data_IF_518440251526
#
_entry.id   IF_518440251526
#
_cell.length_a   1.000
_cell.length_b   1.000
_cell.length_c   1.000
_cell.angle_alpha   90.00
_cell.angle_beta   90.00
_cell.angle_gamma   90.00
#
_symmetry.space_group_name_H-M   'P 1'
#
loop_
_entity.id
_entity.type
_entity.pdbx_description
1 polymer ?
#
# COMPACT_ATOMS: atom_id res chain seq x y z
N UNK A 1 -7.22 1.96 -20.52
CA UNK A 1 -6.87 1.48 -19.55
C UNK A 1 -6.38 0.19 -19.00
N UNK A 2 -4.89 0.36 -18.36
CA UNK A 2 -4.48 -0.62 -17.97
C UNK A 2 -5.45 -1.12 -16.81
N UNK A 3 -4.11 -2.16 -15.61
CA UNK A 3 -4.51 -3.02 -14.86
C UNK A 3 -4.73 -2.16 -13.83
N UNK A 4 -3.71 -0.77 -13.46
CA UNK A 4 -3.45 0.03 -12.44
C UNK A 4 -5.05 1.24 -12.26
N UNK A 5 -5.26 1.90 -13.93
CA UNK A 5 -6.20 2.86 -13.62
C UNK A 5 -7.40 2.04 -13.66
N UNK A 6 -8.00 0.67 -13.67
CA UNK A 6 -9.10 -0.08 -13.73
C UNK A 6 -9.04 -0.77 -11.62
N UNK A 7 -7.90 -0.91 -11.24
CA UNK A 7 -8.13 -0.73 -9.49
C UNK A 7 -8.61 0.15 -8.90
N UNK A 8 -7.84 1.46 -9.44
CA UNK A 8 -8.25 2.81 -9.11
C UNK A 8 -9.70 2.92 -9.61
N UNK A 9 -10.42 3.01 -10.12
CA UNK A 9 -12.01 2.79 -10.58
C UNK A 9 -12.77 1.97 -9.65
N UNK A 10 -12.15 1.38 -9.82
CA UNK A 10 -13.00 -0.08 -8.74
C UNK A 10 -13.29 0.33 -7.16
N UNK A 11 -11.83 1.11 -6.96
CA UNK A 11 -11.22 1.27 -5.30
C UNK A 11 -12.49 2.43 -5.27
N UNK A 12 -12.30 3.25 -5.76
CA UNK A 12 -13.04 4.88 -6.14
C UNK A 12 -14.80 4.30 -6.06
N UNK A 13 -15.00 3.80 -7.24
CA UNK A 13 -16.65 3.43 -7.20
C UNK A 13 -17.13 2.63 -5.39
N UNK A 14 -15.73 1.28 -5.00
CA UNK A 14 -16.02 0.95 -3.57
C UNK A 14 -16.52 1.94 -2.46
N UNK A 15 -15.24 3.32 -2.53
CA UNK A 15 -15.21 4.01 -1.17
C UNK A 15 -16.69 5.04 -1.76
N UNK A 16 -16.95 5.33 -2.66
CA UNK A 16 -18.17 6.63 -2.71
C UNK A 16 -19.39 5.45 -1.81
N UNK A 17 -19.51 4.10 -2.45
CA UNK A 17 -21.31 3.61 -2.21
C UNK A 17 -20.58 3.26 -0.87
N UNK A 18 -19.33 2.91 -0.23
CA UNK A 18 -19.23 2.57 0.98
C UNK A 18 -19.71 3.86 2.20
N UNK A 19 -19.08 5.15 1.78
CA UNK A 19 -18.85 6.23 2.43
C UNK A 19 -20.74 7.02 2.15
N UNK A 20 -21.31 6.80 1.42
CA UNK A 20 -22.65 6.68 1.33
C UNK A 20 -23.45 5.79 1.87
N UNK A 21 -23.15 4.72 2.22
CA UNK A 21 -23.88 3.88 3.27
C UNK A 21 -24.00 3.75 4.49
N UNK A 22 -22.68 4.27 4.74
CA UNK A 22 -22.36 4.28 6.52
C UNK A 22 -22.15 5.86 6.97
N UNK A 23 -22.46 6.86 6.21
CA UNK A 23 -22.94 8.18 6.42
C UNK A 23 -21.39 9.13 6.88
N UNK A 24 -20.78 8.76 6.01
CA UNK A 24 -19.72 8.58 6.27
C UNK A 24 -18.78 10.38 5.42
N UNK A 25 -19.27 11.17 4.98
CA UNK A 25 -19.51 11.99 3.99
C UNK A 25 -18.66 13.53 4.64
N UNK A 26 -18.80 13.31 5.85
CA UNK A 26 -18.59 14.50 6.44
C UNK A 26 -17.18 14.86 7.44
N UNK A 27 -16.51 13.20 6.90
CA UNK A 27 -14.63 12.71 7.75
C UNK A 27 -13.58 13.78 6.55
N UNK A 28 -13.38 14.53 7.30
CA UNK A 28 -11.84 15.38 6.42
C UNK A 28 -10.92 14.48 6.09
N UNK A 29 -10.44 15.03 5.24
CA UNK A 29 -9.10 14.41 4.62
C UNK A 29 -7.86 13.53 5.31
N UNK A 30 -7.58 14.34 6.37
CA UNK A 30 -6.56 14.71 7.50
C UNK A 30 -7.30 13.00 8.75
N UNK A 31 -7.97 13.43 8.87
CA UNK A 31 -8.97 11.99 10.03
C UNK A 31 -9.10 10.64 8.83
N UNK A 32 -9.56 10.84 7.15
CA UNK A 32 -9.51 9.45 6.71
C UNK A 32 -8.21 9.13 6.63
N UNK A 33 -7.20 9.84 6.56
CA UNK A 33 -5.47 9.34 6.26
C UNK A 33 -5.40 8.30 7.57
N UNK A 34 -5.46 9.45 9.04
CA UNK A 34 -5.20 8.38 10.12
C UNK A 34 -6.02 7.00 10.28
N UNK A 35 -7.60 6.84 9.37
CA UNK A 35 -7.78 5.77 9.70
C UNK A 35 -7.55 4.70 8.76
N UNK A 36 -7.65 4.84 7.40
CA UNK A 36 -6.96 3.96 6.52
C UNK A 36 -5.38 3.85 7.15
N UNK A 37 -4.40 4.52 7.51
CA UNK A 37 -3.28 4.12 7.98
C UNK A 37 -3.08 3.22 8.99
N UNK A 38 -4.68 3.25 9.71
CA UNK A 38 -4.92 2.51 11.09
C UNK A 38 -5.30 0.94 10.22
N UNK A 39 -5.82 1.22 9.16
CA UNK A 39 -6.51 0.06 8.98
C UNK A 39 -5.26 -0.57 8.12
N UNK A 40 -4.36 -0.07 7.44
CA UNK A 40 -3.18 -1.21 7.12
C UNK A 40 -2.48 -1.57 7.95
N UNK A 41 -2.16 -0.58 8.88
CA UNK A 41 -1.21 -1.32 10.45
C UNK A 41 -2.30 -2.97 10.82
N UNK A 42 -3.83 -2.73 10.93
CA UNK A 42 -4.52 -3.89 11.37
C UNK A 42 -3.83 -5.06 10.24
N UNK A 43 -4.46 -5.13 8.71
CA UNK A 43 -3.92 -5.74 7.90
C UNK A 43 -2.47 -6.67 8.09
N UNK A 44 -1.61 -5.44 8.10
CA UNK A 44 -0.15 -5.92 8.40
C UNK A 44 -0.15 -7.24 9.51
N UNK A 45 -1.13 -6.91 10.91
CA UNK A 45 -0.68 -7.60 12.06
C UNK A 45 -1.68 -8.91 11.32
N UNK A 46 -2.44 -8.91 10.69
CA UNK A 46 -3.22 -10.12 9.48
C UNK A 46 -1.96 -10.80 9.02
N UNK A 47 -1.60 -10.67 7.77
CA UNK A 47 -0.30 -10.70 7.22
C UNK A 47 0.76 -11.69 8.23
N UNK A 48 0.99 -10.86 8.94
CA UNK A 48 2.52 -11.03 10.26
C UNK A 48 1.58 -12.19 11.03
N UNK A 49 0.36 -12.52 11.40
CA UNK A 49 0.10 -13.55 11.79
C UNK A 49 0.08 -14.83 10.87
N UNK A 50 -0.32 -14.84 9.50
CA UNK A 50 0.00 -16.14 8.29
C UNK A 50 1.56 -16.47 8.64
N UNK A 51 2.57 -15.84 8.83
CA UNK A 51 3.85 -15.91 8.76
C UNK A 51 4.09 -16.83 9.99
N UNK A 52 5.67 -17.21 10.38
CA UNK A 52 6.39 -17.83 11.65
C UNK A 52 6.58 -16.80 12.47
N UNK A 53 5.92 -15.76 12.59
CA UNK A 53 6.81 -14.57 13.55
C UNK A 53 7.37 -14.79 14.92
N UNK A 54 6.69 -15.68 15.33
CA UNK A 54 6.64 -16.09 16.98
C UNK A 54 7.97 -16.97 17.18
N UNK A 55 8.81 -16.52 17.25
CA UNK A 55 10.28 -17.12 17.35
C UNK A 55 10.18 -18.29 18.62
N UNK A 56 8.92 -18.15 19.29
CA UNK A 56 8.86 -18.88 20.71
C UNK A 56 7.90 -19.59 20.65
N UNK A 57 7.23 -20.20 18.88
CA UNK A 57 6.16 -21.40 19.24
C UNK A 57 6.68 -22.34 17.69
N UNK A 58 6.77 -23.22 18.09
CA UNK A 58 6.74 -24.41 16.94
C UNK A 58 6.40 -23.71 15.46
N UNK A 59 6.98 -24.13 14.31
CA UNK A 59 6.86 -23.36 13.10
C UNK A 59 5.35 -24.17 12.30
N UNK A 60 4.65 -23.41 12.19
CA UNK A 60 3.42 -24.02 11.04
C UNK A 60 3.48 -23.81 9.49
N UNK A 61 2.81 -24.60 8.71
CA UNK A 61 3.13 -24.97 7.21
C UNK A 61 2.59 -22.87 6.91
N UNK A 62 3.27 -22.58 5.77
CA UNK A 62 2.76 -21.07 5.33
C UNK A 62 1.18 -21.24 4.56
N UNK A 63 0.22 -20.29 4.76
CA UNK A 63 -0.97 -20.78 3.96
C UNK A 63 -1.17 -19.10 3.24
N UNK A 64 -0.57 -19.50 1.76
CA UNK A 64 -0.51 -18.64 0.31
C UNK A 64 -1.63 -18.10 0.18
N UNK A 65 -2.99 -18.53 0.30
CA UNK A 65 -4.19 -18.36 0.34
C UNK A 65 -4.35 -17.15 0.99
N UNK A 66 -4.22 -17.02 2.34
CA UNK A 66 -4.03 -16.08 3.41
C UNK A 66 -3.38 -15.11 3.29
N UNK A 67 -1.50 -15.43 3.16
CA UNK A 67 -0.94 -14.70 2.52
C UNK A 67 -1.51 -13.51 1.96
N UNK A 68 -2.07 -13.91 0.74
CA UNK A 68 -2.69 -13.13 -0.75
C UNK A 68 -3.78 -12.27 -0.33
N UNK A 69 -4.93 -12.61 0.63
CA UNK A 69 -6.31 -12.22 0.96
C UNK A 69 -5.64 -10.68 1.90
N UNK A 70 -4.33 -10.97 2.46
CA UNK A 70 -3.97 -9.59 3.73
C UNK A 70 -3.51 -8.46 2.69
N UNK A 71 -2.41 -9.33 1.70
CA UNK A 71 -1.48 -8.31 0.74
C UNK A 71 -2.50 -7.68 -0.19
N UNK A 72 -3.49 -8.14 -0.69
CA UNK A 72 -5.32 -7.69 -1.41
C UNK A 72 -5.54 -6.27 -0.33
N UNK A 73 -5.74 -6.60 1.13
CA UNK A 73 -6.66 -5.60 1.58
C UNK A 73 -5.73 -4.73 1.97
N UNK A 74 -4.24 -4.81 2.46
CA UNK A 74 -3.16 -3.50 2.17
C UNK A 74 -3.31 -2.67 0.78
N UNK A 75 -3.38 -3.83 0.06
CA UNK A 75 -3.68 -2.56 -1.77
C UNK A 75 -5.39 -1.65 -1.82
N UNK A 76 -6.10 -2.35 -1.04
CA UNK A 76 -7.66 -1.85 -0.89
C UNK A 76 -6.80 -0.24 -0.26
N UNK A 77 -6.86 -0.03 1.17
CA UNK A 77 -6.50 0.90 1.84
C UNK A 77 -5.48 1.49 1.49
N UNK A 78 -4.07 1.12 0.43
CA UNK A 78 -3.32 1.89 -0.17
C UNK A 78 -4.15 2.73 -1.08
N UNK A 79 -4.57 2.08 -2.08
CA UNK A 79 -5.51 2.50 -3.13
C UNK A 79 -6.39 4.40 -2.49
N UNK A 80 -7.32 3.67 -1.54
CA UNK A 80 -7.84 4.71 -0.77
C UNK A 80 -7.52 5.44 -0.44
N UNK A 81 -6.14 5.49 -0.05
CA UNK A 81 -5.66 6.49 0.40
C UNK A 81 -5.29 7.54 -0.72
N UNK A 82 -4.97 6.84 -1.80
CA UNK A 82 -4.70 7.54 -3.06
C UNK A 82 -6.02 8.42 -3.68
N UNK A 83 -6.98 7.66 -3.56
CA UNK A 83 -8.09 8.22 -4.31
C UNK A 83 -8.64 9.64 -3.43
N UNK A 84 -8.48 9.30 -1.91
CA UNK A 84 -8.87 10.44 -1.39
C UNK A 84 -8.10 11.55 -1.10
N UNK A 85 -7.01 11.08 -1.23
CA UNK A 85 -5.82 12.60 -1.33
C UNK A 85 -5.92 12.78 -2.91
N UNK A 86 -6.51 12.67 -3.52
CA UNK A 86 -7.10 13.28 -5.02
C UNK A 86 -5.64 12.93 -6.18
N UNK A 87 -5.01 11.79 -5.57
CA UNK A 87 -3.73 11.32 -6.44
C UNK A 87 -4.10 10.29 -7.49
N UNK A 88 -4.43 10.41 -8.83
CA UNK A 88 -4.44 9.72 -9.69
C UNK A 88 -3.18 8.60 -10.19
N UNK A 89 -3.74 7.05 -10.68
CA UNK A 89 -3.18 6.07 -11.26
C UNK A 89 -1.99 6.44 -11.67
N UNK A 90 -1.98 7.56 -12.55
CA UNK A 90 -0.82 8.41 -13.55
C UNK A 90 -0.05 8.80 -12.54
N UNK A 91 0.03 9.60 -11.87
CA UNK A 91 0.58 10.46 -10.65
C UNK A 91 1.47 9.28 -10.21
N UNK A 92 0.62 8.54 -9.32
CA UNK A 92 0.83 7.90 -8.51
C UNK A 92 2.05 6.74 -9.09
N UNK A 93 1.64 6.64 -10.72
CA UNK A 93 2.76 5.31 -11.38
C UNK A 93 4.27 6.14 -11.98
N UNK A 94 3.72 7.58 -12.35
CA UNK A 94 5.00 8.05 -12.22
C UNK A 94 5.93 8.41 -11.35
N UNK A 95 5.40 9.02 -10.11
CA UNK A 95 6.33 9.26 -8.70
C UNK A 95 6.91 7.52 -8.80
N UNK A 96 6.48 6.70 -8.69
CA UNK A 96 6.54 5.83 -8.50
C UNK A 96 8.15 4.89 -9.78
N UNK A 97 8.09 5.39 -10.64
CA UNK A 97 9.09 5.21 -12.00
C UNK A 97 10.27 5.88 -11.64
N UNK A 98 10.18 7.41 -11.16
CA UNK A 98 10.99 8.39 -10.85
C UNK A 98 12.38 8.04 -9.11
N UNK A 99 10.95 6.85 -7.98
CA UNK A 99 11.39 6.79 -7.37
C UNK A 99 12.39 5.40 -7.76
N UNK A 100 11.52 4.44 -8.67
CA UNK A 100 12.52 2.76 -9.15
C UNK A 100 14.31 3.60 -9.90
N UNK A 101 13.93 4.35 -10.56
CA UNK A 101 15.02 4.93 -11.09
C UNK A 101 16.54 5.27 -10.68
N UNK A 102 15.99 6.55 -9.09
CA UNK A 102 16.54 6.69 -7.97
C UNK A 102 17.30 5.97 -7.02
N UNK A 103 15.89 4.13 -6.76
CA UNK A 103 16.73 3.60 -5.88
C UNK A 103 17.84 2.53 -6.92
N UNK A 104 17.72 2.43 -8.37
CA UNK A 104 18.71 1.45 -8.65
C UNK A 104 20.37 2.25 -9.01
N UNK A 105 20.15 4.13 -9.22
CA UNK A 105 20.92 4.89 -9.08
C UNK A 105 21.74 4.71 -7.94
N UNK A 106 20.95 4.70 -6.95
CA UNK A 106 21.73 4.57 -5.20
C UNK A 106 22.56 3.12 -5.04
N UNK A 107 22.09 2.07 -5.72
CA UNK A 107 22.75 0.55 -5.59
C UNK A 107 23.54 0.81 -6.46
N UNK A 108 23.57 1.58 -7.77
CA UNK A 108 24.68 1.93 -8.79
C UNK A 108 25.78 2.24 -8.51
N UNK A 109 26.02 3.41 -7.10
CA UNK A 109 26.45 4.31 -6.83
C UNK A 109 26.59 5.72 -7.64
N UNK A 110 25.69 5.49 -8.52
CA UNK A 110 25.41 6.60 -9.19
C UNK A 110 24.16 7.65 -8.99
N UNK A 111 24.02 7.76 -7.74
CA UNK A 111 23.13 8.28 -7.29
C UNK A 111 23.75 9.39 -6.36
N UNK A 112 23.18 10.80 -6.39
CA UNK A 112 23.90 12.21 -6.03
C UNK A 112 23.43 11.84 -4.67
N UNK A 113 23.20 11.43 -3.78
CA UNK A 113 22.80 11.25 -2.25
C UNK A 113 23.66 10.41 -1.68
N UNK A 114 24.38 10.73 -0.57
CA UNK A 114 25.90 10.58 0.33
C UNK A 114 24.83 8.87 1.08
N UNK A 115 26.21 7.50 1.26
CA UNK A 115 25.87 6.69 1.69
C UNK A 115 25.91 5.44 0.82
N UNK A 116 26.01 5.66 -0.38
CA UNK A 116 25.43 4.93 -1.68
C UNK A 116 26.64 4.43 -2.76
N UNK A 117 27.98 4.88 -2.06
CA UNK A 117 29.16 5.07 -2.67
C UNK A 117 29.44 3.55 -3.30
N UNK A 118 29.70 2.70 -4.53
CA UNK A 118 30.09 1.56 -4.73
C UNK A 118 31.19 0.93 -3.55
N UNK A 119 31.33 0.63 -2.59
CA UNK A 119 32.29 -0.33 -1.67
C UNK A 119 33.33 -1.55 -2.60
N UNK A 120 34.47 -1.52 -2.83
CA UNK A 120 34.99 -2.23 -3.31
C UNK A 120 35.08 -3.80 -2.92
#
# INVERSE_FOLDING_TARGET
>A
MDKLDHIFELQKAFDEDLCRRRNLQDIDQATWMQKEVLAIISELGELLNEVNFKWWKNPKPINQGKIKEELVDILHFFISMCNKMGISSQELYEAYQLKNKENFARQNGSSAKQGYEIIP
#
